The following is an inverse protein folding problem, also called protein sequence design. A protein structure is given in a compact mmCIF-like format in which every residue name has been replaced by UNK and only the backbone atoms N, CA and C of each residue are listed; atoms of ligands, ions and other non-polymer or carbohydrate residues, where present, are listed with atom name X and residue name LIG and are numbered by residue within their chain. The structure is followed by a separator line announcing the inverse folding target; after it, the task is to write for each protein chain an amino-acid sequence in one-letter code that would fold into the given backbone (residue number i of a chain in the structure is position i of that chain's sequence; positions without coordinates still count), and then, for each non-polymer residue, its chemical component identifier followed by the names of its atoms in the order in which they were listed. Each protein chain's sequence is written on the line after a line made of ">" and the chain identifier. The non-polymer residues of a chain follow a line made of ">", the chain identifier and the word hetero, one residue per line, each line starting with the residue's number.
data_IF_510407761012
#
_entry.id   IF_510407761012
#
_cell.length_a   1.000
_cell.length_b   1.000
_cell.length_c   1.000
_cell.angle_alpha   90.00
_cell.angle_beta   90.00
_cell.angle_gamma   90.00
#
_symmetry.space_group_name_H-M   'P 1'
#
loop_
_entity.id
_entity.type
_entity.pdbx_description
1 polymer ?
#
# COMPACT_ATOMS: atom_id res chain seq x y z
N UNK A 1 -17.20 -2.38 17.33
CA UNK A 1 -16.13 -1.59 16.57
C UNK A 1 -16.97 -0.31 16.68
N UNK A 2 -16.82 0.66 17.66
CA UNK A 2 -17.03 2.08 17.89
C UNK A 2 -16.79 2.49 16.32
N UNK A 3 -17.74 3.85 16.06
CA UNK A 3 -17.93 4.34 14.52
C UNK A 3 -17.25 5.15 14.30
N UNK A 4 -16.67 5.70 15.56
CA UNK A 4 -15.34 6.26 15.46
C UNK A 4 -14.33 6.43 15.03
N UNK A 5 -13.74 5.13 15.50
CA UNK A 5 -12.67 4.15 15.38
C UNK A 5 -12.60 3.52 13.59
N UNK A 6 -13.98 3.41 13.09
CA UNK A 6 -13.78 2.91 11.83
C UNK A 6 -13.70 3.76 10.65
N UNK A 7 -14.41 5.17 11.25
CA UNK A 7 -13.99 5.68 10.01
C UNK A 7 -12.81 6.66 10.10
N UNK A 8 -11.97 6.79 11.75
CA UNK A 8 -10.83 6.73 11.62
C UNK A 8 -9.83 6.02 10.75
N UNK A 9 -10.03 4.47 10.86
CA UNK A 9 -9.27 4.00 10.09
C UNK A 9 -9.79 3.67 8.83
N UNK A 10 -10.57 4.09 8.27
CA UNK A 10 -11.05 4.18 6.63
C UNK A 10 -10.11 5.07 6.18
N UNK A 11 -9.94 6.17 6.70
CA UNK A 11 -9.87 7.69 6.68
C UNK A 11 -8.28 7.10 5.91
N UNK A 12 -7.20 7.01 7.48
CA UNK A 12 -6.16 6.64 7.45
C UNK A 12 -5.77 5.58 6.33
N UNK A 13 -6.22 4.52 6.20
CA UNK A 13 -6.05 3.74 4.65
C UNK A 13 -6.50 4.54 3.48
N UNK A 14 -7.69 4.84 3.53
CA UNK A 14 -7.15 6.38 2.34
C UNK A 14 -6.00 6.66 2.15
N UNK A 15 -5.57 7.72 2.79
CA UNK A 15 -4.12 8.48 2.80
C UNK A 15 -3.31 7.68 2.39
N UNK A 16 -2.98 6.31 3.57
CA UNK A 16 -2.13 5.40 2.97
C UNK A 16 -1.97 4.85 1.47
N UNK A 17 -3.10 4.89 1.26
CA UNK A 17 -3.52 4.16 -0.78
C UNK A 17 -2.55 5.37 -1.47
N UNK A 18 -3.18 6.28 -1.12
CA UNK A 18 -2.82 7.54 -1.52
C UNK A 18 -1.44 7.79 -2.21
N UNK A 19 -1.14 7.91 -0.76
CA UNK A 19 0.57 8.28 -0.27
C UNK A 19 1.49 7.45 -1.50
N UNK A 20 0.82 5.59 -1.00
CA UNK A 20 1.37 4.44 -2.00
C UNK A 20 1.43 4.99 -3.13
N UNK A 21 0.06 5.20 -3.96
CA UNK A 21 -0.01 5.67 -5.25
C UNK A 21 0.81 6.84 -5.56
N UNK A 22 1.17 7.80 -4.93
CA UNK A 22 1.89 8.88 -5.46
C UNK A 22 3.53 8.47 -5.46
N UNK A 23 3.66 7.61 -4.53
CA UNK A 23 5.31 7.48 -4.31
C UNK A 23 5.69 6.25 -5.20
N UNK A 24 4.88 5.41 -5.89
CA UNK A 24 5.02 4.81 -6.77
C UNK A 24 4.87 5.51 -8.15
N UNK A 25 4.45 6.57 -8.35
CA UNK A 25 4.47 7.33 -9.87
C UNK A 25 5.68 8.06 -9.89
N UNK A 26 6.10 8.35 -8.83
CA UNK A 26 7.41 9.83 -8.43
C UNK A 26 8.50 8.43 -9.09
N UNK A 27 8.52 7.38 -7.87
CA UNK A 27 9.23 6.38 -8.33
C UNK A 27 9.58 5.78 -9.98
N UNK A 28 8.44 5.78 -10.62
CA UNK A 28 8.90 5.64 -12.03
C UNK A 28 9.25 7.01 -12.78
N UNK A 29 8.99 8.19 -12.96
CA UNK A 29 9.19 9.20 -13.08
C UNK A 29 10.55 9.70 -13.18
N UNK A 30 10.94 9.35 -11.56
CA UNK A 30 12.61 9.90 -10.96
C UNK A 30 13.45 9.44 -12.08
N UNK A 31 14.29 10.48 -12.68
CA UNK A 31 15.68 9.94 -13.31
C UNK A 31 16.33 8.29 -12.83
N UNK A 32 17.13 7.66 -12.86
CA UNK A 32 17.60 6.87 -12.14
C UNK A 32 19.33 6.64 -12.12
N UNK A 33 20.05 7.40 -10.85
CA UNK A 33 21.70 7.02 -11.36
C UNK A 33 21.79 6.11 -10.73
N UNK A 34 21.68 4.67 -11.00
CA UNK A 34 21.84 2.99 -10.55
C UNK A 34 21.14 1.88 -11.31
N UNK A 35 22.36 0.93 -11.73
CA UNK A 35 21.37 0.15 -12.38
C UNK A 35 20.68 -0.96 -11.84
N UNK A 36 19.86 -0.51 -10.38
CA UNK A 36 18.76 -1.15 -9.64
C UNK A 36 17.53 -1.33 -10.77
N UNK A 37 16.92 -2.68 -10.96
CA UNK A 37 15.68 -3.23 -11.58
C UNK A 37 14.69 -2.69 -10.35
N UNK A 38 14.70 -1.79 -10.49
CA UNK A 38 12.99 -0.87 -9.88
C UNK A 38 11.61 -0.98 -10.56
N UNK A 39 11.29 -1.55 -11.30
CA UNK A 39 9.82 -2.38 -11.63
C UNK A 39 10.22 -3.60 -11.01
N UNK A 40 11.11 -4.66 -10.69
CA UNK A 40 11.44 -5.36 -10.11
C UNK A 40 11.06 -5.04 -8.23
N UNK A 41 11.59 -4.11 -7.70
CA UNK A 41 11.44 -3.19 -6.91
C UNK A 41 10.16 -2.93 -6.22
N UNK A 42 9.25 -2.40 -7.18
CA UNK A 42 8.38 -1.80 -7.37
C UNK A 42 6.87 -2.75 -7.53
N UNK A 43 7.75 -3.86 -8.14
CA UNK A 43 6.47 -5.44 -8.03
C UNK A 43 6.79 -5.74 -7.37
N UNK A 44 8.22 -6.25 -6.30
CA UNK A 44 8.23 -6.79 -4.86
C UNK A 44 7.07 -5.90 -3.91
N UNK A 45 7.42 -4.77 -3.68
CA UNK A 45 7.01 -3.96 -2.59
C UNK A 45 5.06 -4.26 -3.07
N UNK A 46 4.51 -3.57 -4.12
CA UNK A 46 3.27 -3.91 -4.31
C UNK A 46 3.23 -5.50 -4.11
N UNK A 47 3.46 -6.56 -4.27
CA UNK A 47 3.15 -7.95 -4.29
C UNK A 47 3.25 -8.19 -2.46
N UNK A 48 4.13 -7.26 -2.09
CA UNK A 48 4.18 -7.41 -0.08
C UNK A 48 3.12 -7.07 0.47
N UNK A 49 2.11 -5.66 -0.07
CA UNK A 49 1.28 -4.98 0.25
C UNK A 49 0.18 -5.82 0.07
N UNK A 50 -0.01 -6.29 -1.23
CA UNK A 50 -1.25 -6.99 -1.31
C UNK A 50 -1.46 -8.48 -0.45
N UNK A 51 -0.20 -8.96 -0.14
CA UNK A 51 -0.37 -10.10 1.01
C UNK A 51 -0.55 -10.25 1.94
N UNK A 52 0.34 -8.57 2.44
CA UNK A 52 -0.21 -8.18 4.01
C UNK A 52 -1.84 -7.84 4.23
N UNK A 53 -2.17 -6.96 2.92
CA UNK A 53 -3.37 -6.52 2.96
C UNK A 53 -4.65 -8.15 2.89
N UNK A 54 -4.18 -8.79 2.08
CA UNK A 54 -5.16 -10.09 1.98
C UNK A 54 -5.10 -10.70 3.74
N UNK A 55 -3.90 -10.80 4.01
CA UNK A 55 -3.43 -11.55 5.20
C UNK A 55 -4.31 -10.96 6.66
N UNK A 56 -4.22 -9.32 6.89
CA UNK A 56 -5.39 -8.91 7.29
C UNK A 56 -6.43 -9.00 6.71
N UNK A 57 -7.04 -9.52 5.78
CA UNK A 57 -8.35 -9.63 5.30
C UNK A 57 -9.26 -11.05 5.99
N UNK A 58 -8.17 -11.79 5.67
CA UNK A 58 -8.69 -13.07 6.36
C UNK A 58 -8.74 -13.27 7.59
N UNK A 59 -7.84 -12.34 8.59
CA UNK A 59 -7.83 -12.47 10.02
C UNK A 59 -9.07 -12.18 10.28
N UNK A 60 -9.95 -11.37 9.57
CA UNK A 60 -10.95 -10.31 10.51
C UNK A 60 -12.29 -11.68 10.79
N UNK A 61 -12.89 -11.82 11.97
CA UNK A 61 -13.91 -12.31 12.13
C UNK A 61 -14.92 -11.61 10.67
N UNK A 62 -15.59 -12.90 10.24
CA UNK A 62 -16.79 -12.78 9.27
C UNK A 62 -18.23 -12.84 9.95
N UNK A 63 -18.58 -11.98 10.56
CA UNK A 63 -20.03 -11.45 10.53
C UNK A 63 -21.05 -12.62 10.04
#
# INVERSE_FOLDING_TARGET
>A
MNATLRRALGWVSAVLINVGALLFVVGLILPRSGGVPTLGVGAGICVVGLVVGAGWLAGRPSA
#
